data_IF_514934397529
#
_entry.id   IF_514934397529
#
_cell.length_a   1.000
_cell.length_b   1.000
_cell.length_c   1.000
_cell.angle_alpha   90.00
_cell.angle_beta   90.00
_cell.angle_gamma   90.00
#
_symmetry.space_group_name_H-M   'P 1'
#
loop_
_entity.id
_entity.type
_entity.pdbx_description
1 polymer ?
#
# COMPACT_ATOMS: atom_id res chain seq x y z
N UNK A 1 20.93 -73.92 -46.11
CA UNK A 1 21.16 -72.99 -45.88
C UNK A 1 19.69 -72.16 -45.23
N UNK A 2 20.18 -72.05 -44.02
CA UNK A 2 18.85 -71.92 -43.24
C UNK A 2 18.89 -70.26 -42.70
N UNK A 3 18.24 -69.80 -43.50
CA UNK A 3 18.14 -67.87 -43.20
C UNK A 3 17.47 -67.84 -41.74
N UNK A 4 18.38 -66.85 -41.12
CA UNK A 4 18.64 -66.51 -39.75
C UNK A 4 17.08 -64.67 -40.52
N UNK A 5 16.42 -64.91 -39.25
CA UNK A 5 15.19 -63.99 -39.30
C UNK A 5 15.79 -63.29 -38.14
N UNK A 6 15.65 -61.91 -38.46
CA UNK A 6 16.34 -60.87 -37.96
C UNK A 6 14.89 -60.40 -37.17
N UNK A 7 14.64 -59.96 -35.85
CA UNK A 7 13.47 -59.48 -35.11
C UNK A 7 13.98 -57.79 -35.34
N UNK A 8 12.55 -57.24 -35.48
CA UNK A 8 12.81 -55.39 -35.45
C UNK A 8 12.66 -55.41 -34.57
N UNK A 9 13.55 -54.29 -34.02
CA UNK A 9 14.05 -53.42 -32.78
C UNK A 9 13.17 -51.97 -32.75
N UNK A 10 12.01 -52.77 -31.84
CA UNK A 10 11.07 -51.99 -30.92
C UNK A 10 11.92 -50.67 -30.39
N UNK A 11 11.78 -49.46 -31.54
CA UNK A 11 12.18 -48.13 -30.72
C UNK A 11 11.13 -47.83 -29.47
N UNK A 12 11.44 -47.70 -28.27
CA UNK A 12 10.43 -47.00 -27.48
C UNK A 12 10.63 -45.39 -27.27
N UNK A 13 9.01 -44.49 -27.69
CA UNK A 13 9.57 -43.41 -27.18
C UNK A 13 9.41 -42.55 -26.21
N UNK A 14 10.02 -42.58 -25.70
CA UNK A 14 10.43 -42.10 -24.54
C UNK A 14 9.62 -40.17 -24.37
N UNK A 15 8.33 -40.36 -23.98
CA UNK A 15 7.41 -39.25 -23.80
C UNK A 15 7.84 -38.59 -22.61
N UNK A 16 8.54 -37.38 -22.86
CA UNK A 16 9.28 -36.57 -21.57
C UNK A 16 7.50 -35.77 -21.37
N UNK A 17 6.96 -36.30 -20.41
CA UNK A 17 5.70 -35.26 -19.80
C UNK A 17 6.53 -34.17 -19.10
N UNK A 18 6.80 -32.70 -19.51
CA UNK A 18 6.72 -31.43 -19.14
C UNK A 18 5.57 -31.51 -17.91
N UNK A 19 5.59 -32.32 -16.85
CA UNK A 19 4.79 -31.59 -15.81
C UNK A 19 5.39 -30.13 -15.32
N UNK A 20 4.14 -29.15 -15.69
CA UNK A 20 4.00 -27.93 -14.89
C UNK A 20 4.59 -27.58 -13.86
N UNK A 21 5.45 -27.53 -13.11
CA UNK A 21 5.76 -27.16 -11.95
C UNK A 21 4.65 -25.92 -11.32
N UNK A 22 3.84 -26.23 -10.12
CA UNK A 22 3.08 -25.57 -10.14
C UNK A 22 3.68 -24.40 -9.54
N UNK A 23 3.77 -22.98 -10.51
CA UNK A 23 4.26 -21.93 -9.89
C UNK A 23 4.57 -21.55 -8.74
N UNK A 24 5.40 -21.38 -7.95
CA UNK A 24 6.23 -21.35 -6.99
C UNK A 24 4.75 -19.84 -6.35
N UNK A 25 4.67 -19.48 -5.18
CA UNK A 25 4.23 -18.22 -5.13
C UNK A 25 4.95 -17.41 -4.45
N UNK A 26 5.17 -16.53 -4.57
CA UNK A 26 6.03 -15.42 -3.68
C UNK A 26 6.70 -14.54 -4.43
N UNK A 27 7.31 -13.59 -3.79
CA UNK A 27 7.73 -12.19 -4.56
C UNK A 27 9.00 -12.74 -5.40
N UNK A 28 9.51 -13.64 -5.79
CA UNK A 28 10.67 -14.38 -6.43
C UNK A 28 9.89 -14.38 -8.35
N UNK A 29 8.93 -13.93 -8.42
CA UNK A 29 7.89 -14.07 -9.51
C UNK A 29 7.78 -12.72 -10.20
N UNK A 30 7.94 -11.50 -9.40
CA UNK A 30 8.55 -10.31 -9.65
C UNK A 30 9.57 -10.03 -10.31
N UNK A 31 10.08 -9.55 -10.99
CA UNK A 31 11.28 -8.77 -11.45
C UNK A 31 11.58 -7.72 -11.48
N UNK A 32 12.47 -7.16 -10.62
CA UNK A 32 12.83 -5.64 -10.50
C UNK A 32 12.40 -4.93 -11.66
N UNK A 33 11.51 -3.88 -11.85
CA UNK A 33 10.92 -3.35 -13.00
C UNK A 33 12.05 -2.10 -13.15
N UNK A 34 13.41 -2.46 -13.83
CA UNK A 34 14.41 -1.57 -14.03
C UNK A 34 14.25 -0.14 -15.14
N UNK A 35 13.43 -0.41 -15.72
CA UNK A 35 12.28 0.42 -16.43
C UNK A 35 11.58 1.47 -15.91
N UNK A 36 10.98 1.54 -14.51
CA UNK A 36 10.01 2.20 -14.24
C UNK A 36 9.92 3.97 -14.23
N UNK A 37 11.19 4.11 -14.20
CA UNK A 37 11.49 5.39 -14.28
C UNK A 37 10.40 5.82 -16.04
N UNK A 38 10.36 5.19 -17.04
CA UNK A 38 9.85 5.48 -18.38
C UNK A 38 8.34 5.67 -17.77
N UNK A 39 7.95 4.73 -17.21
CA UNK A 39 6.31 4.51 -16.73
C UNK A 39 5.76 5.92 -16.02
N UNK A 40 4.83 6.12 -16.20
CA UNK A 40 3.38 7.28 -15.76
C UNK A 40 3.53 7.36 -14.06
N UNK A 41 4.37 8.52 -13.74
CA UNK A 41 4.50 9.26 -12.01
C UNK A 41 2.67 9.80 -11.97
N UNK A 42 1.96 9.03 -11.46
CA UNK A 42 0.95 9.48 -11.34
C UNK A 42 0.67 9.82 -9.55
N UNK A 43 1.00 9.80 -9.02
CA UNK A 43 1.21 10.47 -7.57
C UNK A 43 2.50 10.47 -6.44
N UNK A 44 2.26 11.19 -6.05
CA UNK A 44 3.58 11.49 -4.74
C UNK A 44 3.16 11.88 -3.56
N UNK A 45 3.35 10.94 -2.22
CA UNK A 45 2.74 11.48 -0.99
C UNK A 45 4.52 11.60 0.34
N UNK A 46 3.60 12.08 1.21
CA UNK A 46 4.44 12.50 2.53
C UNK A 46 4.25 11.31 3.49
N UNK A 47 5.43 10.65 3.92
CA UNK A 47 4.55 9.60 4.86
C UNK A 47 5.22 10.71 6.10
N UNK A 48 4.43 11.29 7.03
CA UNK A 48 5.27 12.12 8.00
C UNK A 48 6.01 11.53 9.12
N UNK A 49 4.92 10.18 9.43
CA UNK A 49 5.18 9.09 11.02
C UNK A 49 6.64 8.21 10.27
N UNK A 50 7.01 8.08 9.30
CA UNK A 50 8.40 7.61 8.90
C UNK A 50 9.39 8.34 8.04
N UNK A 51 8.93 9.91 8.04
CA UNK A 51 9.84 10.72 6.97
C UNK A 51 10.15 10.67 6.22
N UNK A 52 9.41 10.00 5.04
CA UNK A 52 9.54 9.86 3.68
C UNK A 52 9.22 10.78 3.18
N UNK A 53 9.73 10.92 1.83
CA UNK A 53 8.67 11.08 0.19
C UNK A 53 8.57 10.07 -0.51
N UNK A 54 7.63 10.00 -1.24
CA UNK A 54 7.02 8.57 -2.24
C UNK A 54 6.60 8.71 -3.35
N UNK A 55 7.28 8.59 -4.22
CA UNK A 55 6.38 8.33 -5.70
C UNK A 55 5.85 6.94 -6.28
N UNK A 56 4.85 7.03 -6.71
CA UNK A 56 3.90 6.08 -7.12
C UNK A 56 3.80 5.92 -8.87
N UNK A 57 4.67 4.64 -9.26
CA UNK A 57 4.69 5.20 -10.52
C UNK A 57 3.53 3.53 -11.41
N UNK A 58 3.06 3.69 -13.04
CA UNK A 58 2.20 2.88 -12.85
C UNK A 58 2.83 2.63 -14.46
N UNK A 59 2.23 1.11 -15.22
CA UNK A 59 2.34 1.32 -16.51
C UNK A 59 1.65 2.20 -17.26
N UNK A 60 1.38 2.54 -18.84
CA UNK A 60 0.71 3.12 -19.05
C UNK A 60 -0.80 2.68 -19.41
N UNK A 61 -0.93 1.43 -19.53
CA UNK A 61 -1.93 0.50 -19.87
C UNK A 61 -2.73 0.55 -18.56
N UNK A 62 -2.14 0.43 -17.58
CA UNK A 62 -2.66 0.48 -16.32
C UNK A 62 -3.55 1.97 -16.16
N UNK A 63 -2.91 2.53 -16.66
CA UNK A 63 -3.40 4.21 -16.19
C UNK A 63 -4.73 4.07 -17.13
N UNK A 64 -4.82 3.76 -18.27
CA UNK A 64 -5.37 3.74 -19.26
C UNK A 64 -6.58 3.18 -19.22
N UNK A 65 -6.24 2.08 -18.84
CA UNK A 65 -7.73 1.20 -17.92
C UNK A 65 -8.30 1.83 -17.26
N UNK A 66 -8.26 2.16 -16.12
CA UNK A 66 -8.60 2.85 -14.85
C UNK A 66 -9.41 4.48 -15.30
N UNK A 67 -8.56 5.24 -15.85
CA UNK A 67 -9.16 6.33 -16.60
C UNK A 67 -10.43 6.01 -17.25
N UNK A 68 -10.32 4.54 -18.14
CA UNK A 68 -11.25 4.59 -19.22
C UNK A 68 -12.23 3.64 -18.20
N UNK A 69 -12.49 3.81 -16.93
CA UNK A 69 -13.06 2.35 -16.55
C UNK A 69 -13.50 1.11 -16.37
N UNK A 70 -12.48 0.26 -16.64
CA UNK A 70 -11.90 -0.34 -16.89
C UNK A 70 -11.06 -1.39 -15.89
N UNK A 71 -11.23 -2.24 -16.10
CA UNK A 71 -10.35 -3.40 -14.66
C UNK A 71 -8.86 -2.80 -15.82
N UNK A 72 -8.01 -3.44 -14.78
CA UNK A 72 -6.74 -3.04 -14.40
C UNK A 72 -6.13 -4.57 -15.63
N UNK A 73 -5.12 -4.42 -16.28
CA UNK A 73 -5.32 -5.34 -17.22
C UNK A 73 -3.94 -6.52 -16.48
N UNK A 74 -3.86 -7.90 -16.94
CA UNK A 74 -2.63 -8.71 -17.27
C UNK A 74 -1.52 -8.09 -17.47
N UNK A 75 0.00 -8.17 -16.92
CA UNK A 75 1.17 -7.66 -17.40
C UNK A 75 1.11 -5.67 -16.71
N UNK A 76 0.07 -5.39 -15.93
CA UNK A 76 0.32 -4.01 -14.99
C UNK A 76 1.08 -4.16 -14.14
N UNK A 77 2.01 -3.52 -14.12
CA UNK A 77 3.33 -3.13 -12.88
C UNK A 77 2.72 -1.82 -12.25
N UNK A 78 3.01 -1.75 -11.05
CA UNK A 78 2.76 -0.67 -9.89
C UNK A 78 4.14 -0.58 -9.16
N UNK A 79 4.88 0.50 -9.24
CA UNK A 79 6.28 0.96 -8.39
C UNK A 79 5.91 1.81 -7.34
N UNK A 80 6.35 1.87 -6.27
CA UNK A 80 6.22 2.56 -4.87
C UNK A 80 7.94 2.65 -4.74
N UNK A 81 8.38 4.06 -5.17
CA UNK A 81 9.84 4.75 -4.99
C UNK A 81 9.37 4.87 -3.43
N UNK A 82 10.26 4.98 -2.74
CA UNK A 82 10.61 5.35 -1.39
C UNK A 82 12.40 6.03 -1.28
N UNK A 83 11.73 6.91 -0.79
CA UNK A 83 12.77 8.12 -0.23
C UNK A 83 13.47 8.32 1.19
N UNK A 84 14.10 8.74 1.87
CA UNK A 84 14.02 9.73 2.62
C UNK A 84 13.59 10.98 2.91
N UNK A 85 13.18 11.54 3.37
CA UNK A 85 13.04 12.75 3.62
C UNK A 85 14.14 13.67 3.51
N UNK A 86 14.92 14.51 3.03
CA UNK A 86 16.02 15.19 3.03
C UNK A 86 15.44 16.22 4.70
N UNK A 87 16.95 16.07 5.20
CA UNK A 87 17.08 16.70 6.86
C UNK A 87 17.79 17.80 6.41
N UNK A 88 17.44 18.41 7.22
CA UNK A 88 18.45 19.37 7.82
C UNK A 88 19.26 19.59 8.53
N UNK A 89 20.24 20.38 9.35
CA UNK A 89 21.59 20.16 10.45
C UNK A 89 20.53 20.09 11.49
N UNK A 90 19.46 20.27 12.10
CA UNK A 90 19.07 19.85 13.40
C UNK A 90 18.34 18.37 13.19
N UNK A 91 18.04 17.24 12.02
CA UNK A 91 17.81 16.18 11.10
C UNK A 91 15.83 16.24 11.25
N UNK A 92 15.33 17.51 10.75
CA UNK A 92 14.21 17.80 10.68
C UNK A 92 13.78 17.43 9.49
N UNK A 93 12.63 17.23 8.61
CA UNK A 93 12.37 17.16 7.32
C UNK A 93 12.61 18.26 6.52
N UNK A 94 13.15 18.50 5.31
CA UNK A 94 13.16 20.08 4.71
C UNK A 94 11.83 19.54 4.34
N UNK A 95 11.24 20.58 4.37
CA UNK A 95 10.17 21.45 2.91
C UNK A 95 10.44 22.19 2.01
N UNK A 96 9.41 22.14 0.40
CA UNK A 96 9.63 23.02 -0.38
C UNK A 96 8.37 23.95 -0.07
N UNK A 97 8.44 25.17 -1.38
CA UNK A 97 7.07 26.20 -0.66
C UNK A 97 6.21 25.77 -0.66
N UNK A 98 5.68 24.24 -1.61
CA UNK A 98 4.69 24.10 -1.13
C UNK A 98 4.26 23.24 0.05
N UNK A 99 5.26 23.18 0.93
CA UNK A 99 4.97 22.62 2.33
C UNK A 99 5.42 20.85 2.33
N UNK A 100 5.68 20.32 0.83
CA UNK A 100 6.23 19.06 0.64
C UNK A 100 7.30 18.43 0.89
N UNK A 101 7.66 17.35 1.44
CA UNK A 101 9.10 16.63 1.86
C UNK A 101 10.18 16.90 0.62
N UNK A 102 11.05 17.57 0.80
CA UNK A 102 11.80 17.41 -0.20
C UNK A 102 12.80 16.12 -0.25
N UNK A 103 12.97 15.52 -1.50
CA UNK A 103 13.73 14.04 -1.86
C UNK A 103 14.89 13.96 -1.13
N UNK A 104 15.20 13.06 -0.86
CA UNK A 104 16.55 12.62 -0.25
C UNK A 104 16.64 11.75 -1.04
N UNK A 105 17.43 10.41 -0.09
CA UNK A 105 18.27 9.07 -0.26
C UNK A 105 17.23 8.46 -0.77
N UNK A 106 17.29 7.16 -1.45
CA UNK A 106 16.70 6.32 -1.85
C UNK A 106 16.64 5.12 -0.86
N UNK A 107 15.81 4.58 -0.47
CA UNK A 107 15.27 3.63 0.31
C UNK A 107 15.32 2.04 -0.01
N UNK A 108 14.56 2.51 -1.49
CA UNK A 108 13.86 1.36 -1.99
C UNK A 108 13.11 1.22 -2.71
N UNK A 109 12.41 0.20 -3.25
CA UNK A 109 11.08 -0.19 -3.87
C UNK A 109 9.85 -1.27 -2.62
N UNK A 110 8.64 -0.70 -3.17
CA UNK A 110 8.16 -2.02 -3.59
C UNK A 110 7.27 -1.74 -4.81
N UNK A 111 6.79 -3.26 -5.23
CA UNK A 111 5.95 -3.44 -6.47
C UNK A 111 4.92 -4.38 -6.57
N UNK A 112 4.07 -4.00 -7.24
CA UNK A 112 2.75 -5.08 -7.62
C UNK A 112 2.69 -5.27 -8.77
N UNK A 113 2.70 -6.43 -9.24
CA UNK A 113 2.62 -6.99 -10.56
C UNK A 113 1.12 -7.84 -10.17
N UNK A 114 -0.01 -7.47 -11.85
CA UNK A 114 -1.19 -8.23 -11.80
C UNK A 114 -0.48 -9.24 -12.79
N UNK A 115 -1.17 -10.68 -13.24
CA UNK A 115 -0.84 -11.20 -14.01
C UNK A 115 -1.69 -12.74 -13.95
N UNK A 116 -2.47 -12.56 -15.55
CA UNK A 116 -3.49 -13.72 -15.63
C UNK A 116 -3.22 -14.90 -14.74
N UNK A 117 -4.70 -15.63 -13.81
CA UNK A 117 -3.58 -17.12 -13.47
C UNK A 117 -2.40 -16.93 -12.50
N UNK A 118 -2.46 -15.67 -12.11
CA UNK A 118 -1.58 -15.07 -10.23
C UNK A 118 -2.74 -15.53 -9.41
N UNK A 119 -1.61 -15.93 -7.99
CA UNK A 119 -2.80 -15.46 -7.12
C UNK A 119 -3.50 -17.04 -6.48
N UNK A 120 -3.70 -17.67 -7.51
CA UNK A 120 -4.26 -18.96 -7.18
C UNK A 120 -3.83 -20.43 -5.96
N UNK A 121 -2.44 -19.96 -5.91
CA UNK A 121 -1.72 -20.66 -4.78
C UNK A 121 -1.86 -20.19 -3.68
N UNK A 122 -2.22 -18.98 -3.20
CA UNK A 122 -2.56 -18.08 -2.04
C UNK A 122 -4.46 -18.58 -1.18
N UNK A 123 -4.42 -19.25 0.09
CA UNK A 123 -5.57 -19.27 0.76
C UNK A 123 -6.39 -17.74 -0.14
N UNK A 124 -7.69 -17.90 0.08
CA UNK A 124 -8.67 -17.44 -0.29
C UNK A 124 -8.82 -15.99 0.85
N UNK A 125 -8.81 -15.75 1.75
CA UNK A 125 -8.44 -15.06 2.89
C UNK A 125 -7.10 -14.34 2.73
N UNK A 126 -6.37 -14.60 2.00
CA UNK A 126 -4.68 -13.77 1.51
C UNK A 126 -4.73 -13.57 0.28
N UNK A 127 -5.37 -13.59 -0.44
CA UNK A 127 -5.36 -13.74 -1.70
C UNK A 127 -5.98 -12.30 -2.05
N UNK A 128 -4.82 -11.42 -3.22
CA UNK A 128 -5.78 -10.37 -3.86
C UNK A 128 -5.99 -10.66 -5.25
N UNK A 129 -6.74 -11.07 -5.57
CA UNK A 129 -7.17 -11.33 -7.06
C UNK A 129 -6.04 -12.15 -7.61
N UNK A 130 -5.44 -11.54 -9.04
CA UNK A 130 -3.94 -11.41 -10.03
C UNK A 130 -3.30 -11.13 -9.35
N UNK A 131 -2.83 -10.24 -8.51
CA UNK A 131 -1.84 -9.86 -7.60
C UNK A 131 -1.13 -10.36 -7.04
N UNK A 132 0.83 -10.18 -7.04
CA UNK A 132 1.74 -10.15 -6.46
C UNK A 132 2.68 -9.14 -5.96
N UNK A 133 3.68 -9.31 -5.02
CA UNK A 133 4.15 -7.82 -4.43
C UNK A 133 5.38 -8.84 -4.30
N UNK A 134 6.23 -7.80 -4.29
CA UNK A 134 7.37 -7.96 -4.22
C UNK A 134 8.29 -6.45 -3.43
N UNK A 135 9.70 -6.70 -3.10
CA UNK A 135 10.03 -5.33 -2.06
C UNK A 135 11.43 -5.72 -2.96
N UNK A 136 12.08 -4.41 -3.00
CA UNK A 136 13.55 -4.24 -3.50
C UNK A 136 14.21 -3.15 -2.68
N UNK A 137 15.77 -3.62 -2.21
CA UNK A 137 16.64 -2.77 -1.90
C UNK A 137 16.64 -1.82 -3.09
N UNK A 138 17.60 -0.32 -2.79
CA UNK A 138 17.57 0.46 -3.49
C UNK A 138 18.43 0.34 -4.87
N UNK A 139 19.60 -0.86 -4.49
CA UNK A 139 19.96 -1.32 -5.44
C UNK A 139 19.43 -2.34 -6.74
N UNK A 140 18.00 -2.39 -6.56
CA UNK A 140 17.04 -3.02 -7.10
C UNK A 140 17.30 -4.76 -6.74
N UNK A 141 18.18 -5.03 -6.08
CA UNK A 141 17.82 -6.76 -5.41
C UNK A 141 16.74 -6.73 -4.75
N UNK A 142 16.27 -7.53 -5.04
CA UNK A 142 14.87 -8.48 -4.29
C UNK A 142 15.35 -8.34 -2.85
N UNK A 143 14.21 -7.73 -1.47
CA UNK A 143 14.78 -8.08 -0.43
C UNK A 143 13.53 -9.38 0.10
N UNK A 144 14.29 -10.62 0.33
CA UNK A 144 14.02 -11.51 0.54
C UNK A 144 13.46 -11.58 1.97
N UNK A 145 13.88 -10.57 2.77
CA UNK A 145 13.53 -10.45 4.15
C UNK A 145 12.46 -9.79 4.80
N UNK A 146 11.63 -8.60 3.46
CA UNK A 146 10.46 -8.19 3.55
C UNK A 146 9.07 -9.15 4.15
N UNK A 147 8.20 -8.95 4.77
CA UNK A 147 7.33 -9.98 5.18
C UNK A 147 6.09 -9.02 3.86
N UNK A 148 6.33 -10.11 2.95
CA UNK A 148 5.23 -10.28 1.80
C UNK A 148 3.50 -10.18 2.39
N UNK A 149 3.88 -11.26 3.64
CA UNK A 149 2.18 -11.24 3.70
C UNK A 149 1.51 -10.14 4.26
N UNK A 150 1.92 -9.45 4.88
CA UNK A 150 1.94 -7.75 4.88
C UNK A 150 1.19 -6.76 4.27
N UNK A 151 1.82 -7.02 3.13
CA UNK A 151 1.64 -6.33 1.98
C UNK A 151 0.07 -7.03 1.42
N UNK A 152 -0.32 -8.20 1.40
CA UNK A 152 -1.54 -8.83 0.88
C UNK A 152 -2.32 -8.37 2.30
N UNK A 153 -2.41 -8.46 3.46
CA UNK A 153 -3.10 -7.82 4.45
C UNK A 153 -3.55 -6.26 3.96
N UNK A 154 -2.53 -5.40 4.14
CA UNK A 154 -2.48 -4.23 3.67
C UNK A 154 -3.54 -3.63 3.00
N UNK A 155 -3.52 -4.91 1.72
CA UNK A 155 -3.93 -4.12 0.15
C UNK A 155 -5.43 -4.75 -0.27
N UNK A 156 -5.62 -6.10 0.95
CA UNK A 156 -7.09 -6.59 1.42
C UNK A 156 -8.05 -6.07 1.13
N UNK A 157 -8.34 -5.16 2.18
CA UNK A 157 -9.64 -4.15 2.12
C UNK A 157 -9.92 -3.28 1.11
N UNK A 158 -9.32 -3.21 0.01
CA UNK A 158 -9.35 -2.49 -1.22
C UNK A 158 -10.11 -3.16 -2.29
N UNK A 159 -10.53 -4.49 -2.21
CA UNK A 159 -10.67 -5.14 -2.82
C UNK A 159 -11.41 -4.48 -4.52
N UNK A 160 -12.82 -3.79 -3.77
CA UNK A 160 -13.47 -3.40 -4.56
C UNK A 160 -12.63 -2.40 -5.67
N UNK A 161 -11.55 -1.82 -5.61
CA UNK A 161 -10.67 -0.95 -6.16
C UNK A 161 -9.44 -1.76 -6.80
N UNK A 162 -9.86 -3.37 -7.13
CA UNK A 162 -9.07 -4.25 -7.59
C UNK A 162 -7.28 -4.45 -7.01
N UNK A 163 -7.77 -4.22 -5.67
CA UNK A 163 -6.72 -4.14 -4.20
C UNK A 163 -5.85 -2.85 -4.35
N UNK A 164 -5.68 -1.98 -5.15
CA UNK A 164 -4.83 -0.81 -5.46
C UNK A 164 -5.64 0.19 -4.45
N UNK A 165 -4.19 0.52 -3.51
CA UNK A 165 -4.75 1.20 -2.25
C UNK A 165 -5.22 3.08 -2.76
N UNK A 166 -4.27 3.38 -4.25
CA UNK A 166 -4.09 4.94 -4.63
C UNK A 166 -4.60 4.92 -6.10
N UNK A 167 -6.08 4.23 -5.32
CA UNK A 167 -7.04 4.15 -6.95
C UNK A 167 -7.52 5.35 -7.53
N UNK A 168 -7.90 6.28 -6.92
CA UNK A 168 -8.45 7.22 -6.96
C UNK A 168 -7.25 8.56 -7.44
N UNK A 169 -6.17 8.05 -7.35
CA UNK A 169 -4.73 9.02 -7.63
C UNK A 169 -4.49 8.30 -8.71
N UNK A 170 -4.59 7.17 -9.22
CA UNK A 170 -3.93 6.51 -10.35
C UNK A 170 -5.65 6.95 -12.01
N UNK A 171 -6.91 7.09 -11.10
CA UNK A 171 -7.61 7.50 -12.26
C UNK A 171 -7.73 8.83 -12.61
N UNK A 172 -6.77 9.91 -11.68
CA UNK A 172 -6.83 11.48 -11.91
C UNK A 172 -8.45 11.49 -11.43
N UNK A 173 -9.17 11.48 -10.90
CA UNK A 173 -10.34 11.73 -10.26
C UNK A 173 -9.44 12.41 -8.64
N UNK A 174 -8.65 13.19 -8.54
CA UNK A 174 -8.58 13.89 -7.66
C UNK A 174 -9.33 14.53 -6.93
N UNK A 175 -10.29 14.69 -6.58
CA UNK A 175 -11.00 15.85 -6.29
C UNK A 175 -10.00 17.20 -5.80
N UNK A 176 -9.32 17.99 -6.83
CA UNK A 176 -8.77 19.01 -6.72
C UNK A 176 -8.98 20.38 -5.71
N UNK A 177 -10.20 20.27 -5.30
CA UNK A 177 -10.87 20.42 -4.47
C UNK A 177 -10.33 19.43 -2.96
N UNK A 178 -9.37 20.12 -2.00
CA UNK A 178 -9.03 19.41 -0.63
C UNK A 178 -10.10 19.11 0.13
N UNK A 179 -10.39 17.93 0.26
CA UNK A 179 -11.19 17.14 1.13
C UNK A 179 -11.37 18.74 2.48
N UNK A 180 -12.29 19.41 2.21
CA UNK A 180 -12.78 20.18 3.12
C UNK A 180 -12.09 19.89 4.59
N UNK A 181 -11.20 20.20 5.06
CA UNK A 181 -10.79 20.32 6.45
C UNK A 181 -12.17 20.69 6.85
N UNK A 182 -13.29 19.80 7.82
CA UNK A 182 -13.86 19.95 8.67
C UNK A 182 -13.27 20.47 9.83
N UNK A 183 -12.84 21.27 10.09
CA UNK A 183 -11.91 21.57 11.23
C UNK A 183 -13.34 22.27 12.52
N UNK A 184 -14.29 21.61 12.50
CA UNK A 184 -14.87 21.77 14.04
C UNK A 184 -14.05 21.46 15.30
N UNK A 185 -14.01 22.64 16.42
CA UNK A 185 -13.55 22.45 17.36
C UNK A 185 -13.17 20.87 18.16
N UNK A 186 -14.07 19.87 17.44
CA UNK A 186 -13.55 18.58 17.83
C UNK A 186 -13.36 17.51 16.84
N UNK A 187 -12.82 18.47 16.06
CA UNK A 187 -12.54 17.78 14.47
C UNK A 187 -11.09 16.74 14.51
N UNK A 188 -10.55 16.09 14.22
CA UNK A 188 -9.20 15.51 13.91
C UNK A 188 -8.89 14.99 12.50
N UNK A 189 -8.40 15.75 11.35
CA UNK A 189 -7.64 14.88 10.00
C UNK A 189 -6.78 14.06 10.41
N UNK A 190 -7.06 12.91 9.41
CA UNK A 190 -6.10 12.14 9.23
C UNK A 190 -5.17 12.91 7.97
N UNK A 191 -4.06 13.12 8.18
CA UNK A 191 -3.55 13.59 6.46
C UNK A 191 -1.89 13.54 6.55
N UNK A 192 -1.30 12.75 5.63
CA UNK A 192 0.01 12.68 5.07
C UNK A 192 0.07 11.30 6.39
N UNK A 193 -0.51 10.65 7.04
CA UNK A 193 0.05 9.94 8.01
C UNK A 193 0.25 10.46 9.40
N UNK A 194 -0.26 11.67 9.19
CA UNK A 194 -0.59 12.14 10.96
C UNK A 194 -1.64 12.42 11.21
N UNK A 195 -2.10 13.04 12.45
CA UNK A 195 -3.22 13.43 13.23
C UNK A 195 -2.84 15.00 13.41
N UNK A 196 -4.47 15.57 12.97
CA UNK A 196 -4.00 17.03 12.63
C UNK A 196 -5.72 18.01 13.14
N UNK A 197 -5.00 18.28 14.96
CA UNK A 197 -4.18 19.00 15.26
C UNK A 197 -3.67 17.48 16.16
N UNK A 198 -2.42 17.01 16.17
CA UNK A 198 -1.82 16.19 17.21
C UNK A 198 -2.12 15.85 18.34
N UNK A 199 -2.80 16.56 19.61
CA UNK A 199 -3.35 17.32 20.45
C UNK A 199 -4.66 18.05 20.42
N UNK A 200 -5.36 17.53 20.90
CA UNK A 200 -7.19 17.79 20.83
C UNK A 200 -7.86 18.32 22.14
N UNK A 201 -7.51 19.50 23.05
CA UNK A 201 -8.62 19.55 24.06
C UNK A 201 -10.34 19.69 24.06
N UNK A 202 -11.02 19.28 24.53
CA UNK A 202 -12.14 18.86 24.36
C UNK A 202 -12.93 19.07 25.86
N UNK A 203 -13.92 19.27 25.77
CA UNK A 203 -15.32 19.30 27.21
C UNK A 203 -15.49 17.81 27.63
N UNK A 204 -15.86 17.54 29.09
CA UNK A 204 -16.60 16.20 29.49
C UNK A 204 -17.76 16.16 28.39
N UNK A 205 -17.79 14.62 27.66
CA UNK A 205 -19.50 14.44 26.86
C UNK A 205 -19.13 15.31 25.43
N UNK A 206 -18.11 15.67 25.15
CA UNK A 206 -18.03 15.90 23.81
C UNK A 206 -17.24 14.77 23.00
N UNK A 207 -18.11 15.19 21.38
CA UNK A 207 -17.64 13.91 20.72
C UNK A 207 -16.39 14.41 20.21
N UNK A 208 -15.31 13.49 19.64
CA UNK A 208 -14.47 13.43 18.82
C UNK A 208 -14.64 12.90 17.45
N UNK A 209 -14.36 13.43 16.65
CA UNK A 209 -14.59 12.97 15.38
C UNK A 209 -13.25 12.87 14.41
N UNK A 210 -12.63 11.92 13.85
CA UNK A 210 -11.55 11.55 13.07
C UNK A 210 -11.92 11.29 11.72
N UNK A 211 -11.84 12.50 10.89
CA UNK A 211 -11.52 12.04 9.57
C UNK A 211 -10.72 11.59 8.55
N UNK A 212 -10.72 10.29 7.84
CA UNK A 212 -9.22 10.07 7.23
C UNK A 212 -9.16 10.47 5.57
N UNK A 213 -8.25 11.47 5.34
CA UNK A 213 -8.37 11.96 4.19
C UNK A 213 -6.82 11.48 3.19
N UNK A 214 -6.09 10.40 4.05
CA UNK A 214 -5.47 9.87 3.22
C UNK A 214 -5.68 8.67 2.21
N UNK A 215 -5.03 8.59 1.60
CA UNK A 215 -5.59 6.91 0.14
C UNK A 215 -5.15 5.31 1.04
N UNK A 216 -4.28 5.87 2.25
CA UNK A 216 -4.35 4.27 3.02
C UNK A 216 -5.33 4.53 4.10
N UNK A 217 -5.54 3.60 4.42
CA UNK A 217 -6.50 2.78 5.36
C UNK A 217 -6.11 3.36 7.08
N UNK A 218 -6.68 3.77 7.60
CA UNK A 218 -6.02 4.27 9.19
C UNK A 218 -7.33 3.25 10.19
N UNK A 219 -7.06 3.14 11.40
CA UNK A 219 -7.97 2.81 12.57
C UNK A 219 -7.11 3.36 13.94
N UNK A 220 -8.13 4.01 14.69
CA UNK A 220 -8.00 4.62 15.48
C UNK A 220 -7.83 3.92 16.71
N UNK A 221 -7.27 3.76 17.76
CA UNK A 221 -6.95 2.74 19.14
C UNK A 221 -6.48 3.31 19.98
N UNK A 222 -7.11 3.66 20.94
CA UNK A 222 -7.33 4.15 22.05
C UNK A 222 -6.08 3.26 23.04
N UNK A 223 -5.09 3.75 23.89
CA UNK A 223 -3.55 2.82 24.30
C UNK A 223 -4.43 2.21 25.40
N UNK A 224 -4.44 2.51 26.60
CA UNK A 224 -5.06 2.72 27.70
C UNK A 224 -6.78 1.61 27.83
N UNK A 225 -7.69 1.79 26.94
CA UNK A 225 -8.76 0.73 26.82
C UNK A 225 -8.63 -0.42 25.98
N UNK A 226 -7.61 -0.05 25.13
CA UNK A 226 -7.94 -0.60 23.92
C UNK A 226 -8.81 -1.23 22.33
N UNK A 227 -9.83 0.04 23.03
CA UNK A 227 -10.91 0.58 21.74
C UNK A 227 -10.14 0.93 20.90
N UNK A 228 -10.77 0.31 19.70
CA UNK A 228 -10.66 -0.01 18.59
C UNK A 228 -11.86 0.92 17.37
N UNK A 229 -11.09 1.65 16.47
CA UNK A 229 -12.77 1.90 15.61
C UNK A 229 -12.49 0.91 14.78
N UNK A 230 -13.71 1.23 13.79
CA UNK A 230 -13.66 0.63 12.42
C UNK A 230 -12.29 0.84 11.74
N UNK A 231 -12.07 0.47 10.60
CA UNK A 231 -11.12 0.33 9.01
C UNK A 231 -11.49 1.72 8.67
N UNK A 232 -10.79 2.91 8.93
CA UNK A 232 -11.09 4.37 7.68
C UNK A 232 -10.37 4.20 7.03
N UNK A 233 -11.28 3.85 5.64
CA UNK A 233 -10.85 4.17 4.25
C UNK A 233 -10.98 5.70 3.90
N UNK A 234 -10.45 6.21 2.81
CA UNK A 234 -10.54 7.61 2.41
C UNK A 234 -11.67 8.01 2.59
N UNK A 235 -11.86 9.38 3.09
CA UNK A 235 -13.38 9.66 3.11
C UNK A 235 -13.99 9.95 4.16
N UNK A 236 -13.56 8.51 5.00
CA UNK A 236 -14.22 8.32 6.05
C UNK A 236 -14.05 8.44 7.59
N UNK A 237 -15.35 8.80 8.33
CA UNK A 237 -14.96 9.41 9.47
C UNK A 237 -15.58 8.04 11.01
N UNK A 238 -14.96 8.51 12.02
CA UNK A 238 -15.11 8.13 13.39
C UNK A 238 -15.56 8.97 14.47
N UNK A 239 -16.51 8.50 15.18
CA UNK A 239 -17.03 9.83 16.38
C UNK A 239 -16.86 8.56 17.79
N UNK A 240 -16.53 9.13 18.99
CA UNK A 240 -16.41 8.51 20.47
C UNK A 240 -16.51 9.96 20.94
N UNK A 241 -17.18 9.21 22.23
CA UNK A 241 -17.77 10.81 23.09
C UNK A 241 -16.50 10.06 24.08
N UNK A 242 -16.14 11.05 24.92
CA UNK A 242 -15.56 11.06 26.15
C UNK A 242 -15.84 11.94 27.54
N UNK A 243 -16.82 10.84 28.21
CA UNK A 243 -17.42 11.70 29.30
C UNK A 243 -16.69 11.97 30.47
N UNK A 244 -15.67 11.54 30.49
CA UNK A 244 -14.68 11.93 31.83
C UNK A 244 -13.38 12.95 31.65
N UNK A 245 -13.21 13.73 32.53
CA UNK A 245 -11.96 14.46 32.03
C UNK A 245 -10.56 13.21 32.54
N UNK A 246 -9.98 14.05 31.63
CA UNK A 246 -8.27 13.09 31.23
C UNK A 246 -7.68 13.21 30.08
N UNK A 247 -6.20 12.59 30.11
CA UNK A 247 -5.75 12.38 28.68
C UNK A 247 -5.89 10.87 28.49
N UNK A 248 -6.32 11.04 27.30
CA UNK A 248 -6.54 9.94 26.16
C UNK A 248 -5.10 9.61 25.14
N UNK A 249 -4.28 8.72 25.14
CA UNK A 249 -3.75 8.61 24.29
C UNK A 249 -3.69 8.10 23.35
N UNK A 250 -3.65 7.96 21.78
CA UNK A 250 -4.01 6.51 20.70
C UNK A 250 -3.23 6.65 19.58
N UNK A 251 -3.36 5.46 18.88
CA UNK A 251 -2.93 5.59 17.99
C UNK A 251 -3.30 4.94 16.67
N UNK A 252 -2.61 5.36 15.41
CA UNK A 252 -3.04 4.33 14.32
C UNK A 252 -2.68 2.82 14.25
N UNK A 253 -3.76 1.89 14.44
CA UNK A 253 -3.58 0.33 14.74
C UNK A 253 -2.93 -0.48 13.50
N UNK A 254 -2.81 1.01 12.82
CA UNK A 254 -2.10 0.20 11.50
C UNK A 254 -0.77 0.63 11.25
N UNK A 255 -0.59 2.21 11.72
CA UNK A 255 0.57 2.43 11.39
C UNK A 255 1.21 3.09 12.94
N UNK A 256 1.66 2.51 14.02
CA UNK A 256 1.83 2.82 15.43
C UNK A 256 2.78 4.10 15.53
N UNK A 257 3.56 4.61 14.51
CA UNK A 257 4.20 5.56 14.73
C UNK A 257 3.35 6.76 14.60
N UNK A 258 2.18 6.48 14.18
CA UNK A 258 0.88 7.79 14.26
C UNK A 258 0.30 8.17 15.75
N UNK A 259 0.62 8.60 16.27
CA UNK A 259 0.07 8.92 17.43
C UNK A 259 -1.06 10.36 17.87
N UNK A 260 -1.63 10.73 18.75
CA UNK A 260 -2.75 11.76 18.89
C UNK A 260 -3.11 11.64 20.00
N UNK A 261 -3.33 12.65 21.21
CA UNK A 261 -4.00 12.65 22.78
C UNK A 261 -5.22 13.90 22.26
N UNK A 262 -6.07 13.33 23.11
CA UNK A 262 -6.72 13.48 23.73
C UNK A 262 -7.06 14.36 24.84
N UNK A 263 -6.99 15.56 25.08
CA UNK A 263 -7.18 16.20 26.63
C UNK A 263 -8.81 16.54 26.98
N UNK A 264 -9.03 15.83 27.74
CA UNK A 264 -10.60 16.32 28.42
C UNK A 264 -10.32 17.09 29.84
N UNK A 265 -10.80 18.78 29.92
CA UNK A 265 -10.79 19.36 30.39
C UNK A 265 -12.15 20.24 31.20
#
# INVERSE_FOLDING_TARGET
MKRRVIPPLAVAALTVVLGTVPGSAGPEKIAFPAGYAGHILYTTLDRHDVKQYRELYATPEAVQAVKAGRPIPGGSVLTLVMYKARADASGAPVKDARGRFVKGDLIGFTVMEKRTGWGTEYPADLRNGEWEYAAFGADGALNEKANHTRCFQCHKPYETQDFVISMASLAGTFPTGAVSRKTGPTDVTIAGFAFEPKTLTVGPGQSVTWTNTDDSAHRITLLKSRERSPLLLKGQSHSQVFAAPGVYEYVCGLHPAVRGTIEVK
#
